data_IF_326955691784
#
_entry.id   IF_326955691784
#
_cell.length_a   1.000
_cell.length_b   1.000
_cell.length_c   1.000
_cell.angle_alpha   90.00
_cell.angle_beta   90.00
_cell.angle_gamma   90.00
#
_symmetry.space_group_name_H-M   'P 1'
#
loop_
_entity.id
_entity.type
_entity.pdbx_description
1 polymer ?
#
# COMPACT_ATOMS: atom_id res chain seq x y z
N UNK A 1 -13.88 13.85 3.49
CA UNK A 1 -13.36 13.16 4.83
C UNK A 1 -11.77 13.47 4.38
N UNK A 2 -10.16 13.73 5.48
CA UNK A 2 -8.98 13.52 4.76
C UNK A 2 -8.49 12.00 4.42
N UNK A 3 -9.20 11.31 5.06
CA UNK A 3 -8.51 9.67 4.70
C UNK A 3 -9.02 9.31 3.15
N UNK A 4 -10.00 9.92 2.69
CA UNK A 4 -10.85 9.62 1.15
C UNK A 4 -9.66 10.30 0.07
N UNK A 5 -9.26 11.58 0.43
CA UNK A 5 -8.14 12.42 -0.52
C UNK A 5 -6.56 10.99 -0.33
N UNK A 6 -6.39 10.85 0.90
CA UNK A 6 -5.56 9.69 0.53
C UNK A 6 -5.32 8.40 0.37
N UNK A 7 -6.38 7.56 0.26
CA UNK A 7 -6.94 6.53 -0.49
C UNK A 7 -7.31 7.21 -2.00
N UNK A 8 -7.38 8.15 -2.62
CA UNK A 8 -8.32 8.55 -3.97
C UNK A 8 -6.87 7.93 -4.89
N UNK A 9 -5.62 8.08 -4.57
CA UNK A 9 -4.91 7.68 -5.46
C UNK A 9 -4.86 6.21 -5.85
N UNK A 10 -5.04 5.40 -4.45
CA UNK A 10 -4.85 4.32 -4.78
C UNK A 10 -6.82 3.49 -5.43
N UNK A 11 -7.31 4.57 -5.34
CA UNK A 11 -8.66 4.17 -5.72
C UNK A 11 -8.67 4.34 -7.30
N UNK A 12 -8.34 5.46 -7.85
CA UNK A 12 -7.70 5.89 -8.93
C UNK A 12 -6.85 4.47 -10.00
N UNK A 13 -6.29 4.27 -9.45
CA UNK A 13 -5.21 3.29 -9.82
C UNK A 13 -5.61 2.05 -9.69
N UNK A 14 -6.76 1.57 -8.60
CA UNK A 14 -7.70 -0.11 -9.20
C UNK A 14 -8.53 0.61 -10.25
N UNK A 15 -9.13 1.52 -10.67
CA UNK A 15 -9.96 2.13 -11.34
C UNK A 15 -8.54 1.41 -12.69
N UNK A 16 -7.61 2.22 -12.66
CA UNK A 16 -6.68 2.60 -14.10
C UNK A 16 -6.03 0.44 -14.48
N UNK A 17 -5.65 -0.27 -12.94
CA UNK A 17 -6.41 -1.35 -13.22
C UNK A 17 -7.07 -2.39 -13.59
N UNK A 18 -8.65 -2.01 -13.62
CA UNK A 18 -9.77 -2.29 -13.97
C UNK A 18 -9.78 -1.81 -15.53
N UNK A 19 -8.98 -0.95 -16.00
CA UNK A 19 -9.75 -0.37 -17.20
C UNK A 19 -8.13 -0.97 -18.09
N UNK A 20 -7.19 -0.84 -17.55
CA UNK A 20 -6.27 -1.64 -18.46
C UNK A 20 -5.95 -3.47 -19.01
N UNK A 21 -6.90 -3.92 -17.59
CA UNK A 21 -7.31 -5.30 -17.89
C UNK A 21 -8.79 -5.71 -18.17
N UNK A 22 -9.80 -5.21 -18.26
CA UNK A 22 -10.95 -5.20 -18.89
C UNK A 22 -10.77 -4.66 -20.23
N UNK A 23 -10.55 -3.33 -20.37
CA UNK A 23 -10.78 -2.59 -21.89
C UNK A 23 -9.46 -3.50 -22.93
N UNK A 24 -8.68 -4.45 -22.36
CA UNK A 24 -6.79 -4.14 -23.42
C UNK A 24 -6.64 -3.35 -23.56
N UNK A 25 -6.69 -2.00 -22.54
CA UNK A 25 -5.72 -0.60 -23.78
C UNK A 25 -4.76 -1.14 -22.83
N UNK A 26 -3.34 -1.38 -24.15
CA UNK A 26 -2.24 -1.88 -24.18
C UNK A 26 -1.54 -0.38 -23.85
N UNK A 27 -1.56 0.19 -24.02
CA UNK A 27 -0.84 1.71 -23.28
C UNK A 27 -1.07 1.73 -22.10
N UNK A 28 -2.23 1.54 -21.48
CA UNK A 28 -2.32 1.71 -20.40
C UNK A 28 -1.46 0.74 -18.85
N UNK A 29 -0.72 -0.07 -19.69
CA UNK A 29 0.24 -1.10 -19.20
C UNK A 29 1.62 -0.60 -18.44
N UNK A 30 1.54 0.71 -18.66
CA UNK A 30 3.35 1.21 -19.01
C UNK A 30 2.91 2.57 -17.01
N UNK A 31 1.75 3.14 -17.39
CA UNK A 31 1.61 4.05 -16.72
C UNK A 31 1.25 2.94 -15.13
N UNK A 32 0.34 2.13 -15.47
CA UNK A 32 0.36 1.21 -14.50
C UNK A 32 1.57 0.59 -13.78
N UNK A 33 2.60 0.00 -14.36
CA UNK A 33 3.87 -0.10 -14.06
C UNK A 33 4.57 0.52 -13.30
N UNK A 34 4.68 1.68 -13.81
CA UNK A 34 5.83 2.75 -13.85
C UNK A 34 4.97 3.34 -11.84
N UNK A 35 3.65 3.20 -11.84
CA UNK A 35 3.38 4.17 -10.84
C UNK A 35 3.49 2.68 -9.59
N UNK A 36 3.19 1.33 -10.38
CA UNK A 36 3.23 0.04 -8.79
C UNK A 36 5.00 0.37 -9.12
N UNK A 37 5.51 0.20 -9.56
CA UNK A 37 7.07 0.35 -9.31
C UNK A 37 7.30 1.31 -8.17
N UNK A 38 7.07 2.22 -8.48
CA UNK A 38 7.55 3.64 -7.46
C UNK A 38 6.33 3.45 -6.64
N UNK A 39 5.42 3.11 -6.00
CA UNK A 39 4.59 2.77 -4.72
C UNK A 39 5.44 1.30 -4.08
N UNK A 40 5.88 0.40 -4.58
CA UNK A 40 6.42 -0.62 -4.21
C UNK A 40 8.12 -0.23 -3.78
N UNK A 41 8.95 0.37 -4.47
CA UNK A 41 9.85 1.56 -3.48
C UNK A 41 9.42 2.24 -2.49
N UNK A 42 8.24 2.54 -2.19
CA UNK A 42 7.76 4.22 -1.33
C UNK A 42 7.76 2.95 -0.53
N UNK A 43 6.98 2.33 -0.36
CA UNK A 43 6.46 0.85 0.66
C UNK A 43 8.00 0.47 1.31
N UNK A 44 8.69 -0.02 0.47
CA UNK A 44 10.36 -0.45 0.88
C UNK A 44 10.85 0.63 1.66
N UNK A 45 11.09 1.60 0.83
CA UNK A 45 11.81 2.56 1.70
C UNK A 45 11.18 3.05 3.24
N UNK A 46 9.60 3.13 3.39
CA UNK A 46 8.96 3.21 4.40
C UNK A 46 9.66 2.35 5.64
N UNK A 47 9.79 0.89 4.98
CA UNK A 47 10.25 -0.61 5.85
C UNK A 47 11.02 -0.29 6.17
N UNK A 48 12.46 0.03 5.64
CA UNK A 48 13.65 0.26 5.91
C UNK A 48 13.88 1.17 6.88
N UNK A 49 13.20 2.40 6.58
CA UNK A 49 13.68 3.53 7.32
C UNK A 49 12.34 3.91 8.86
N UNK A 50 12.90 3.93 9.91
CA UNK A 50 12.14 3.62 11.52
C UNK A 50 11.75 5.48 11.37
N UNK A 51 12.30 6.42 11.07
CA UNK A 51 11.58 7.63 10.90
C UNK A 51 10.37 7.89 9.59
N UNK A 52 10.45 7.17 8.83
CA UNK A 52 9.38 7.75 7.83
C UNK A 52 7.96 6.76 8.41
N UNK A 53 8.37 5.81 8.99
CA UNK A 53 8.16 4.56 9.69
C UNK A 53 6.45 4.95 10.83
N UNK A 54 6.80 6.01 11.35
CA UNK A 54 6.42 7.24 12.32
C UNK A 54 5.25 8.18 11.62
N UNK A 55 5.57 8.75 10.01
CA UNK A 55 5.15 9.64 9.55
C UNK A 55 3.48 8.86 8.92
N UNK A 56 3.69 7.40 8.62
CA UNK A 56 2.66 6.15 8.66
C UNK A 56 1.68 6.48 9.36
N UNK A 57 1.61 6.74 11.15
CA UNK A 57 0.93 6.66 12.22
C UNK A 57 0.32 7.50 12.21
N UNK A 58 -0.15 8.59 11.62
CA UNK A 58 -0.91 9.84 11.71
C UNK A 58 -1.52 9.51 10.60
N UNK A 59 -2.11 8.45 9.74
CA UNK A 59 -3.14 8.40 8.93
C UNK A 59 -4.30 8.37 9.57
N UNK A 60 -5.31 9.24 9.16
CA UNK A 60 -6.63 8.81 9.33
C UNK A 60 -7.29 7.51 9.06
N UNK A 61 -7.08 7.10 8.15
CA UNK A 61 -6.91 5.96 6.99
C UNK A 61 -6.98 4.69 7.76
N UNK A 62 -8.82 4.21 8.26
CA UNK A 62 -8.07 2.71 8.39
C UNK A 62 -6.99 1.66 7.97
N UNK A 63 -6.35 1.01 8.79
CA UNK A 63 -5.41 0.05 7.97
C UNK A 63 -6.45 -1.14 7.10
N UNK A 64 -7.43 -1.71 7.79
CA UNK A 64 -7.72 -2.36 6.84
C UNK A 64 -8.40 -2.18 5.74
N UNK A 65 -8.72 -0.90 5.28
CA UNK A 65 -8.62 0.26 3.97
C UNK A 65 -7.98 -0.59 3.47
N UNK A 66 -6.79 -0.49 3.58
CA UNK A 66 -5.56 -0.29 2.81
C UNK A 66 -5.84 -2.13 2.28
N UNK A 67 -5.54 -2.91 3.27
CA UNK A 67 -5.31 -4.11 3.31
C UNK A 67 -6.59 -4.71 1.77
N UNK A 68 -7.75 -4.28 1.95
CA UNK A 68 -9.22 -4.89 1.37
C UNK A 68 -8.50 -4.25 0.08
N UNK A 69 -7.92 -3.13 -0.32
CA UNK A 69 -7.68 -2.66 -1.98
C UNK A 69 -6.47 -3.16 -2.34
N UNK A 70 -5.48 -3.45 -1.59
CA UNK A 70 -4.16 -4.04 -1.94
C UNK A 70 -4.78 -6.12 -2.48
N UNK A 71 -6.25 -6.67 -1.47
CA UNK A 71 -6.22 -7.69 -1.73
C UNK A 71 -6.83 -7.75 -3.15
N UNK A 72 -7.79 -6.77 -3.20
CA UNK A 72 -8.31 -6.79 -4.42
C UNK A 72 -7.67 -6.31 -5.76
N UNK A 73 -6.87 -5.67 -5.93
CA UNK A 73 -6.25 -5.34 -6.79
C UNK A 73 -4.70 -6.12 -7.02
N UNK A 74 -4.57 -7.26 -5.97
CA UNK A 74 -3.78 -8.53 -6.18
C UNK A 74 -4.48 -9.01 -6.83
N UNK A 75 -6.49 -9.54 -6.59
CA UNK A 75 -6.58 -10.59 -6.73
C UNK A 75 -7.27 -10.09 -8.35
N UNK A 76 -7.73 -9.13 -8.36
CA UNK A 76 -8.11 -8.32 -9.87
C UNK A 76 -6.75 -8.85 -10.94
N UNK A 77 -5.52 -8.59 -10.33
CA UNK A 77 -4.55 -8.93 -11.31
C UNK A 77 -3.95 -9.88 -11.36
N UNK A 78 -4.03 -11.05 -10.88
CA UNK A 78 -3.96 -12.55 -10.85
C UNK A 78 -5.14 -12.95 -12.16
N UNK A 79 -6.32 -12.82 -11.93
CA UNK A 79 -7.94 -13.07 -12.77
C UNK A 79 -7.43 -12.69 -14.40
N UNK A 80 -6.55 -11.59 -14.36
CA UNK A 80 -6.06 -11.20 -15.92
C UNK A 80 -4.70 -11.62 -16.00
N UNK A 81 -4.54 -12.37 -15.19
CA UNK A 81 -3.02 -13.17 -15.85
C UNK A 81 -1.61 -12.15 -15.60
N UNK A 82 -2.00 -10.79 -14.91
CA UNK A 82 -0.58 -10.14 -15.22
C UNK A 82 -0.08 -10.23 -13.78
N UNK A 83 0.61 -11.66 -14.27
CA UNK A 83 1.51 -12.18 -12.92
C UNK A 83 2.69 -10.75 -12.39
N UNK A 84 3.38 -10.26 -13.06
CA UNK A 84 4.73 -9.22 -12.69
C UNK A 84 3.74 -8.21 -11.87
N UNK A 85 2.64 -7.54 -12.18
CA UNK A 85 2.00 -6.83 -11.30
C UNK A 85 1.45 -7.38 -10.09
N UNK A 86 0.23 -8.06 -10.26
CA UNK A 86 0.17 -9.18 -9.08
C UNK A 86 1.26 -9.44 -8.29
N UNK A 87 2.63 -9.97 -8.83
CA UNK A 87 3.87 -10.22 -7.80
C UNK A 87 3.98 -8.43 -6.61
N UNK A 88 4.15 -7.68 -7.80
CA UNK A 88 4.13 -6.63 -7.67
C UNK A 88 3.49 -5.62 -6.44
N UNK A 89 2.34 -5.79 -6.38
CA UNK A 89 0.95 -5.62 -6.05
C UNK A 89 1.17 -6.49 -4.15
N UNK A 90 1.52 -7.58 -4.62
CA UNK A 90 1.81 -8.71 -3.29
C UNK A 90 2.54 -8.34 -2.57
N UNK A 91 3.47 -8.17 -3.23
CA UNK A 91 4.88 -7.71 -2.24
C UNK A 91 4.69 -6.11 -1.95
N UNK A 92 3.88 -5.10 -1.96
CA UNK A 92 2.99 -4.19 -1.73
C UNK A 92 2.90 -4.50 -0.46
N UNK A 93 1.41 -5.24 -0.39
CA UNK A 93 0.38 -5.76 0.53
C UNK A 93 1.36 -6.52 1.69
N UNK A 94 2.38 -7.25 1.39
CA UNK A 94 3.57 -7.96 2.52
C UNK A 94 4.31 -6.80 3.16
N UNK A 95 5.23 -6.18 2.46
CA UNK A 95 5.62 -5.04 3.29
C UNK A 95 4.97 -4.11 4.01
N UNK A 96 3.53 -3.64 3.72
CA UNK A 96 2.76 -3.26 4.18
C UNK A 96 2.30 -3.51 5.73
N UNK A 97 1.84 -4.57 5.68
CA UNK A 97 1.48 -5.45 6.96
C UNK A 97 2.79 -5.70 7.61
N UNK A 98 4.08 -6.13 7.08
CA UNK A 98 5.04 -6.01 7.81
C UNK A 98 5.57 -4.90 8.83
N UNK A 99 5.52 -3.69 7.70
CA UNK A 99 5.42 -2.32 8.65
C UNK A 99 4.62 -1.54 9.55
N UNK A 100 3.26 -2.08 9.28
CA UNK A 100 2.63 -2.22 10.61
C UNK A 100 2.55 -2.57 11.73
N UNK A 101 2.98 -4.22 11.22
CA UNK A 101 3.50 -5.08 13.24
C UNK A 101 5.15 -4.20 12.90
N UNK A 102 5.90 -4.25 12.71
CA UNK A 102 7.00 -3.23 13.15
C UNK A 102 6.87 -2.06 13.63
N UNK A 103 6.25 -1.34 13.31
CA UNK A 103 5.42 -0.11 13.90
C UNK A 103 5.06 -0.39 15.87
N UNK A 104 3.91 -0.97 15.37
CA UNK A 104 3.74 -1.51 16.69
C UNK A 104 4.28 -2.33 17.35
N UNK A 105 5.63 -2.85 17.19
CA UNK A 105 6.33 -3.25 17.79
C UNK A 105 7.22 -2.33 18.49
N UNK A 106 7.58 -1.30 17.67
CA UNK A 106 8.32 -0.21 18.39
C UNK A 106 7.66 0.69 19.40
N UNK A 107 6.24 0.54 19.43
CA UNK A 107 5.55 1.34 20.38
C UNK A 107 5.41 1.03 21.85
N UNK A 108 5.39 -0.52 21.54
CA UNK A 108 5.57 -1.60 22.65
C UNK A 108 7.17 -1.40 23.47
N UNK A 109 7.65 -1.22 22.66
CA UNK A 109 8.92 -0.89 23.41
C UNK A 109 9.07 0.69 23.74
N UNK A 110 8.27 1.39 23.38
CA UNK A 110 8.23 2.71 23.88
C UNK A 110 7.11 2.54 24.74
N UNK A 111 6.98 1.78 25.78
CA UNK A 111 6.62 1.98 26.89
C UNK A 111 6.23 2.88 27.99
N UNK A 112 5.28 3.32 28.52
CA UNK A 112 4.50 5.07 29.01
C UNK A 112 5.42 4.66 29.95
N UNK A 113 6.66 5.86 29.79
CA UNK A 113 7.44 6.08 30.50
C UNK A 113 7.05 7.78 31.11
N UNK A 114 5.46 8.30 30.75
CA UNK A 114 5.12 9.08 31.37
C UNK A 114 3.94 9.53 32.49
N UNK A 115 3.80 8.25 33.25
CA UNK A 115 3.20 8.64 34.33
C UNK A 115 4.40 9.27 35.54
N UNK A 116 4.02 10.19 34.86
CA UNK A 116 4.24 11.60 36.24
C UNK A 116 3.51 11.35 37.13
N UNK A 117 4.43 11.45 38.32
CA UNK A 117 4.36 11.53 39.29
C UNK A 117 5.09 11.27 40.41
#
# INVERSE_FOLDING_TARGET
>A
MKWLKEAALDVLVTLLIAAATVGEMGWLKIPVLIYTSLMLLLKAAVFLNPELLKWTRNRATPGWLYHLLYAINTAALLVYAWWIAAGMWAAIWLISALSERKARALQARKGPSSRKR
#
